data_IF_591938796176
#
_entry.id   IF_591938796176
#
_cell.length_a   1.000
_cell.length_b   1.000
_cell.length_c   1.000
_cell.angle_alpha   90.00
_cell.angle_beta   90.00
_cell.angle_gamma   90.00
#
_symmetry.space_group_name_H-M   'P 1'
#
loop_
_entity.id
_entity.type
_entity.pdbx_description
1 polymer ?
#
# COMPACT_ATOMS: atom_id res chain seq x y z
N UNK A 1 -3.04 5.05 4.78
CA UNK A 1 -2.68 5.40 3.35
C UNK A 1 -2.54 4.58 2.89
N UNK A 2 -2.54 4.30 1.49
CA UNK A 2 -2.57 3.42 0.16
C UNK A 2 -1.96 3.78 -0.96
N UNK A 3 -0.31 3.17 -0.87
CA UNK A 3 0.41 2.98 -1.98
C UNK A 3 0.10 2.20 -3.49
N UNK A 4 0.20 3.05 -4.43
CA UNK A 4 -0.71 1.96 -5.64
C UNK A 4 -0.29 2.98 -6.92
N UNK A 5 0.25 2.20 -7.85
CA UNK A 5 0.30 2.87 -8.95
C UNK A 5 -0.52 3.98 -9.97
N UNK A 6 -0.46 4.70 -10.46
CA UNK A 6 -1.12 5.82 -11.23
C UNK A 6 -1.32 5.23 -12.48
N UNK A 7 -2.25 5.27 -12.85
CA UNK A 7 -3.46 5.08 -14.67
C UNK A 7 -2.58 6.40 -15.39
N UNK A 8 -2.63 7.66 -14.62
CA UNK A 8 -2.40 8.66 -15.75
C UNK A 8 -1.00 8.65 -16.46
N UNK A 9 -0.29 8.40 -15.62
CA UNK A 9 0.96 8.52 -16.35
C UNK A 9 1.90 6.44 -16.42
N UNK A 10 0.28 5.61 -16.77
CA UNK A 10 0.93 4.38 -16.99
C UNK A 10 -0.57 3.83 -18.14
N UNK A 11 0.11 3.77 -19.14
CA UNK A 11 -0.62 3.17 -19.96
C UNK A 11 -1.53 2.09 -19.80
N UNK A 12 -0.54 0.95 -19.57
CA UNK A 12 -1.04 -0.01 -19.37
C UNK A 12 -2.10 -0.03 -18.04
N UNK A 13 -1.99 0.39 -17.01
CA UNK A 13 -2.64 0.92 -15.77
C UNK A 13 -4.50 1.37 -16.31
N UNK A 14 -4.31 2.36 -16.99
CA UNK A 14 -5.02 3.03 -17.52
C UNK A 14 -6.04 2.29 -18.54
N UNK A 15 -5.14 1.29 -19.30
CA UNK A 15 -5.88 0.43 -20.14
C UNK A 15 -6.62 -0.60 -19.20
N UNK A 16 -6.08 -0.90 -18.50
CA UNK A 16 -6.60 -2.10 -17.80
C UNK A 16 -7.97 -1.56 -16.56
N UNK A 17 -7.91 -0.57 -16.33
CA UNK A 17 -9.12 -0.33 -15.48
C UNK A 17 -10.09 0.45 -16.91
N UNK A 18 -9.74 1.02 -17.57
CA UNK A 18 -10.87 1.25 -19.01
C UNK A 18 -11.41 -0.15 -19.17
N UNK A 19 -10.66 -1.32 -19.10
CA UNK A 19 -11.42 -2.41 -19.67
C UNK A 19 -11.95 -3.64 -18.59
N UNK A 20 -11.75 -3.49 -17.81
CA UNK A 20 -11.98 -4.12 -16.44
C UNK A 20 -12.26 -2.99 -14.74
N UNK A 21 -13.45 -2.52 -14.56
CA UNK A 21 -13.88 -1.86 -13.64
C UNK A 21 -13.64 -2.42 -12.30
N UNK A 22 -13.48 -4.08 -12.21
CA UNK A 22 -12.59 -4.21 -11.14
C UNK A 22 -11.19 -4.43 -10.73
N UNK A 23 -10.36 -3.49 -11.91
CA UNK A 23 -9.37 -3.57 -11.56
C UNK A 23 -8.72 -2.49 -10.76
N UNK A 24 -8.55 -3.46 -9.02
CA UNK A 24 -8.58 -2.56 -7.69
C UNK A 24 -7.03 -2.25 -7.65
N UNK A 25 -6.21 -2.12 -8.38
CA UNK A 25 -4.91 -2.09 -7.71
C UNK A 25 -3.89 -0.77 -8.35
N UNK A 26 -4.99 0.07 -8.75
CA UNK A 26 -4.34 1.46 -8.92
C UNK A 26 -4.79 2.50 -8.39
N UNK A 27 -4.01 3.61 -7.86
CA UNK A 27 -3.97 4.30 -7.48
C UNK A 27 -5.73 5.46 -7.22
N UNK A 28 -6.64 5.09 -8.56
CA UNK A 28 -7.81 5.74 -8.65
C UNK A 28 -8.30 4.96 -8.28
N UNK A 29 -8.76 3.74 -8.02
CA UNK A 29 -9.76 2.51 -7.66
C UNK A 29 -9.30 2.23 -6.06
N UNK A 30 -8.35 2.73 -5.79
CA UNK A 30 -7.66 2.49 -4.33
C UNK A 30 -8.40 1.58 -3.44
N UNK A 31 -8.18 0.39 -4.23
CA UNK A 31 -8.61 -1.30 -3.09
C UNK A 31 -10.13 -1.32 -3.60
N UNK A 32 -11.29 -0.01 -3.97
CA UNK A 32 -12.28 -0.32 -3.82
C UNK A 32 -12.81 -0.47 -2.25
N UNK A 33 -12.44 0.23 -1.51
CA UNK A 33 -12.74 0.40 0.00
C UNK A 33 -12.60 1.64 0.76
N UNK A 34 -12.96 2.80 -0.06
CA UNK A 34 -12.43 4.49 0.16
C UNK A 34 -13.90 4.89 0.99
N UNK A 35 -15.01 4.27 0.20
CA UNK A 35 -16.53 4.58 0.86
C UNK A 35 -16.51 4.18 2.51
N UNK A 36 -15.93 2.45 2.33
CA UNK A 36 -16.46 1.80 3.56
C UNK A 36 -15.35 2.63 4.72
N UNK A 37 -13.86 2.71 4.76
CA UNK A 37 -13.57 3.56 5.38
C UNK A 37 -13.81 4.95 5.76
N UNK A 38 -13.83 5.70 4.72
CA UNK A 38 -15.01 6.84 5.29
C UNK A 38 -16.06 7.01 5.88
N UNK A 39 -16.74 5.97 5.96
CA UNK A 39 -17.96 6.00 6.51
C UNK A 39 -17.87 5.57 8.00
N UNK A 40 -16.58 5.05 8.52
CA UNK A 40 -16.22 4.52 9.96
C UNK A 40 -15.37 5.98 10.56
N UNK A 41 -15.52 7.16 9.85
CA UNK A 41 -14.63 8.33 10.33
C UNK A 41 -13.43 8.33 10.35
N UNK A 42 -12.76 7.15 9.13
CA UNK A 42 -11.18 6.91 9.24
C UNK A 42 -10.39 8.16 7.51
N UNK A 43 -9.64 8.69 8.09
CA UNK A 43 -9.20 9.43 6.55
C UNK A 43 -8.48 8.60 5.65
N UNK A 44 -8.71 8.77 4.66
CA UNK A 44 -8.12 7.25 3.70
C UNK A 44 -7.22 8.09 2.91
N UNK A 45 -5.85 8.33 2.48
CA UNK A 45 -5.30 8.70 1.76
C UNK A 45 -4.58 8.07 0.88
N UNK A 46 -4.46 8.23 -0.46
CA UNK A 46 -4.21 7.90 -1.46
C UNK A 46 -3.18 8.21 -2.15
N UNK A 47 -1.94 7.66 -2.45
CA UNK A 47 -0.74 8.00 -3.54
C UNK A 47 -0.88 7.36 -4.56
N UNK A 48 0.07 7.55 -5.74
CA UNK A 48 0.90 6.93 -6.74
C UNK A 48 2.48 7.12 -6.12
N UNK A 49 2.35 8.53 -5.07
CA UNK A 49 3.88 9.08 -4.83
C UNK A 49 4.67 7.78 -3.89
N UNK A 50 5.61 7.03 -4.10
CA UNK A 50 6.15 5.83 -3.28
C UNK A 50 7.45 6.68 -3.05
N UNK A 51 8.31 7.34 -3.25
CA UNK A 51 9.25 8.25 -3.31
C UNK A 51 9.56 9.85 -3.26
N UNK A 52 10.27 10.33 -2.60
CA UNK A 52 10.08 11.79 -2.48
C UNK A 52 9.33 12.31 -1.29
N UNK A 53 9.54 13.73 -0.88
CA UNK A 53 9.52 14.29 0.09
C UNK A 53 8.03 14.18 0.21
N UNK A 54 6.79 13.92 -0.63
CA UNK A 54 5.40 13.88 -0.17
C UNK A 54 4.74 13.11 0.60
N UNK A 55 5.76 11.47 -0.03
CA UNK A 55 5.67 10.04 0.70
C UNK A 55 6.01 9.77 1.90
N UNK A 56 7.16 10.84 2.05
CA UNK A 56 8.12 11.05 3.41
C UNK A 56 7.13 11.47 4.68
N UNK A 57 6.45 12.59 3.60
CA UNK A 57 5.57 13.59 5.11
C UNK A 57 4.38 13.22 5.55
N UNK A 58 3.79 11.83 5.11
CA UNK A 58 2.82 11.62 5.90
C UNK A 58 3.06 10.14 6.75
N UNK A 59 4.11 10.03 6.45
CA UNK A 59 4.94 8.61 7.01
C UNK A 59 4.83 9.01 8.83
N UNK A 60 5.05 10.20 9.49
CA UNK A 60 4.91 10.44 10.69
C UNK A 60 3.41 10.16 11.46
N UNK A 61 2.31 10.42 10.64
CA UNK A 61 1.23 10.82 11.28
C UNK A 61 0.15 9.39 10.32
N UNK A 62 0.80 8.58 10.29
CA UNK A 62 -0.12 6.69 9.55
C UNK A 62 0.39 6.19 10.80
N UNK A 63 -1.06 5.43 10.73
CA UNK A 63 -1.63 3.96 11.67
C UNK A 63 -1.64 2.96 11.34
N UNK A 64 -2.12 3.22 9.73
CA UNK A 64 -1.94 1.94 8.97
C UNK A 64 -1.41 2.71 7.21
N UNK A 65 -0.83 1.50 6.94
CA UNK A 65 -0.18 1.84 5.43
C UNK A 65 -0.43 0.40 4.64
N UNK A 66 -0.83 0.86 3.59
CA UNK A 66 -1.23 -0.19 2.90
C UNK A 66 -0.77 -0.28 1.31
N UNK A 67 0.75 -1.11 0.81
CA UNK A 67 1.23 -1.24 0.09
C UNK A 67 1.23 -2.59 -1.24
N UNK A 68 1.32 -2.22 -2.05
CA UNK A 68 1.23 -3.91 -2.97
C UNK A 68 2.84 -4.06 -3.47
N UNK A 69 2.94 -5.55 -3.75
CA UNK A 69 4.06 -5.96 -3.89
C UNK A 69 4.36 -5.50 -5.67
N UNK A 70 3.08 -5.10 -6.76
CA UNK A 70 3.56 -4.55 -8.01
C UNK A 70 4.10 -3.28 -7.88
N UNK A 71 4.13 -2.45 -6.88
CA UNK A 71 4.65 -1.39 -7.09
C UNK A 71 4.71 -1.06 -5.66
N UNK A 72 5.74 -1.27 -4.99
CA UNK A 72 5.97 -1.20 -3.37
C UNK A 72 6.97 -0.19 -3.05
N UNK A 73 6.07 0.26 -1.96
CA UNK A 73 6.96 1.32 -1.13
C UNK A 73 7.29 1.13 0.08
N UNK A 74 9.38 0.98 -0.57
CA UNK A 74 9.67 0.39 0.72
C UNK A 74 9.98 1.16 2.21
N UNK A 75 9.60 0.39 2.77
CA UNK A 75 9.19 0.85 4.53
C UNK A 75 10.48 0.54 4.88
N UNK A 76 11.80 1.11 4.81
CA UNK A 76 13.11 1.15 5.27
C UNK A 76 12.85 1.44 6.46
N UNK A 77 14.26 0.91 7.10
CA UNK A 77 14.66 1.11 8.79
C UNK A 77 14.44 2.84 9.14
N UNK A 78 14.79 3.86 8.38
CA UNK A 78 14.26 5.28 9.07
C UNK A 78 13.32 6.10 8.70
N UNK A 79 12.55 5.28 7.55
CA UNK A 79 11.14 5.52 7.80
C UNK A 79 10.10 4.85 8.82
N UNK A 80 10.69 3.60 9.58
CA UNK A 80 9.91 3.05 10.41
C UNK A 80 10.13 3.83 12.01
N UNK A 81 11.11 4.41 12.36
CA UNK A 81 11.47 5.20 12.77
C UNK A 81 10.89 6.21 13.25
N UNK A 82 11.08 7.11 11.74
CA UNK A 82 9.80 8.43 11.93
C UNK A 82 9.01 8.19 11.78
N UNK A 83 7.88 6.56 11.74
CA UNK A 83 6.31 6.53 11.44
C UNK A 83 5.93 6.25 13.24
N UNK A 84 5.94 7.26 13.91
CA UNK A 84 5.40 7.17 15.80
C UNK A 84 4.27 6.44 15.82
N UNK A 85 3.12 6.74 14.96
CA UNK A 85 1.83 6.68 15.05
C UNK A 85 1.40 4.99 14.70
N UNK A 86 2.13 4.81 13.72
CA UNK A 86 2.45 3.37 12.94
C UNK A 86 2.24 2.15 13.38
N UNK A 87 1.43 1.31 13.49
CA UNK A 87 1.02 0.34 14.02
C UNK A 87 0.46 -1.46 12.46
N UNK A 88 0.39 -1.23 12.18
CA UNK A 88 -0.15 -1.87 10.84
C UNK A 88 0.77 -1.77 9.35
N UNK A 89 1.66 -2.21 8.72
CA UNK A 89 1.97 -2.79 7.36
C UNK A 89 0.94 -3.61 7.03
N UNK A 90 0.66 -3.26 5.93
CA UNK A 90 -0.68 -4.17 5.64
C UNK A 90 -0.66 -4.51 3.57
N UNK A 91 0.20 -5.31 3.43
CA UNK A 91 0.70 -5.87 1.81
C UNK A 91 -0.49 -6.24 0.77
N UNK A 92 -1.43 -5.42 0.14
CA UNK A 92 -2.10 -5.99 -0.30
C UNK A 92 -1.76 -6.59 -1.97
N UNK A 93 -1.33 -8.23 -1.15
CA UNK A 93 -0.75 -9.34 -2.02
C UNK A 93 0.17 -9.83 -1.10
N UNK A 94 1.10 -11.09 -2.19
CA UNK A 94 1.55 -11.55 -1.62
C UNK A 94 3.67 -11.20 -1.20
N UNK A 95 3.93 -11.15 -0.28
CA UNK A 95 5.23 -10.93 -0.58
C UNK A 95 5.70 -9.44 0.28
N UNK A 96 6.23 -9.30 1.57
CA UNK A 96 6.25 -8.30 2.33
C UNK A 96 8.02 -8.00 2.44
N UNK A 97 8.71 -8.69 1.42
CA UNK A 97 9.96 -7.90 1.49
C UNK A 97 10.34 -6.60 1.14
N UNK A 98 9.86 -5.25 0.55
CA UNK A 98 9.80 -4.45 0.69
C UNK A 98 9.70 -3.69 2.00
N UNK A 99 9.57 -4.15 3.13
CA UNK A 99 9.31 -3.94 4.50
C UNK A 99 11.20 -4.74 5.43
N UNK A 100 11.63 -3.31 6.04
CA UNK A 100 12.50 -4.21 6.72
C UNK A 100 11.74 -4.76 8.37
N UNK A 101 11.56 -5.82 7.83
CA UNK A 101 10.53 -7.16 8.83
C UNK A 101 11.12 -7.02 9.84
N UNK A 102 13.31 -7.00 9.87
CA UNK A 102 13.46 -7.13 11.37
C UNK A 102 13.58 -6.01 12.67
N UNK A 103 13.56 -4.53 12.17
CA UNK A 103 13.46 -3.39 12.61
C UNK A 103 11.74 -3.24 12.77
N UNK A 104 10.60 -3.64 11.77
CA UNK A 104 9.31 -3.74 12.52
C UNK A 104 8.97 -4.79 13.47
N UNK A 105 9.90 -5.88 13.49
CA UNK A 105 9.08 -7.03 14.52
C UNK A 105 9.66 -6.19 15.93
N UNK A 106 10.77 -5.75 15.76
CA UNK A 106 11.70 -5.35 16.81
C UNK A 106 10.69 -4.13 17.89
N UNK A 107 10.03 -2.89 16.53
CA UNK A 107 9.36 -2.32 16.96
C UNK A 107 7.59 -2.00 17.40
N UNK A 108 7.38 -3.67 17.76
CA UNK A 108 6.31 -3.90 17.52
C UNK A 108 4.81 -3.91 16.58
N UNK A 109 5.30 -3.51 15.25
CA UNK A 109 4.73 -3.31 14.33
C UNK A 109 4.41 -4.25 13.85
N UNK A 110 2.68 -4.44 13.52
CA UNK A 110 2.10 -5.54 13.12
C UNK A 110 2.30 -5.48 11.37
N UNK A 111 3.13 -6.56 10.55
CA UNK A 111 3.12 -6.81 9.31
C UNK A 111 2.35 -7.60 8.72
N UNK A 112 2.15 -7.65 8.25
CA UNK A 112 0.42 -8.72 7.53
C UNK A 112 0.65 -8.78 5.89
N UNK A 113 0.19 -9.37 5.52
CA UNK A 113 -0.19 -9.47 3.73
C UNK A 113 -1.57 -10.73 3.81
N UNK A 114 -2.29 -10.75 2.25
CA UNK A 114 -3.00 -11.66 1.57
C UNK A 114 -2.39 -12.90 1.17
N UNK A 115 -1.98 -13.88 2.34
CA UNK A 115 -1.78 -15.28 1.94
C UNK A 115 -2.67 -15.98 1.20
N UNK A 116 -2.15 -16.91 0.31
CA UNK A 116 -2.79 -17.30 -0.87
C UNK A 116 -4.19 -16.65 -1.75
N UNK A 117 -3.97 -14.61 -1.16
CA UNK A 117 -4.73 -14.42 -2.54
C UNK A 117 -4.25 -14.59 -4.26
N UNK A 118 -2.73 -14.91 -4.55
CA UNK A 118 -2.76 -14.55 -5.84
C UNK A 118 -1.79 -15.82 -6.09
N UNK A 119 -1.36 -17.40 -5.44
CA UNK A 119 -0.39 -17.95 -5.37
C UNK A 119 -0.99 -18.92 -6.74
N UNK A 120 -2.34 -19.38 -7.14
CA UNK A 120 -2.35 -20.01 -8.36
C UNK A 120 -2.40 -19.19 -9.72
N UNK A 121 -2.45 -17.85 -9.60
CA UNK A 121 -2.14 -16.74 -10.44
C UNK A 121 -0.89 -16.89 -10.81
N UNK A 122 0.16 -17.02 -9.92
CA UNK A 122 1.70 -16.63 -9.97
C UNK A 122 2.13 -18.18 -10.63
N UNK A 123 1.10 -19.35 -9.94
CA UNK A 123 1.73 -20.78 -10.85
C UNK A 123 1.40 -20.78 -12.37
N UNK A 124 0.38 -20.47 -12.79
CA UNK A 124 0.14 -20.42 -14.01
C UNK A 124 0.92 -19.44 -15.06
#
# INVERSE_FOLDING_TARGET
MVIGAEGHHNVGIQLAREMNHNFLGCAENALGIREWLESKGHQYIVTPEKEGPDCGTFIPYLHVLISTPFYPTYVTTERIKKAKNLQLLLTGGIGSDHVDLKVATATGLTVVEITGSNTVSVAD
#
